data_IF_153102086202
#
_entry.id   IF_153102086202
#
_cell.length_a   1.000
_cell.length_b   1.000
_cell.length_c   1.000
_cell.angle_alpha   90.00
_cell.angle_beta   90.00
_cell.angle_gamma   90.00
#
_symmetry.space_group_name_H-M   'P 1'
#
loop_
_entity.id
_entity.type
_entity.pdbx_description
1 polymer ?
#
# COMPACT_ATOMS: atom_id res chain seq x y z
N UNK A 1 -2.58 -6.14 -24.38
CA UNK A 1 -3.82 -5.83 -23.28
C UNK A 1 -4.56 -6.85 -23.90
N UNK A 2 -5.81 -7.03 -25.44
CA UNK A 2 -6.70 -7.21 -25.61
C UNK A 2 -6.59 -8.84 -25.01
N UNK A 3 -5.39 -9.32 -25.47
CA UNK A 3 -5.23 -11.10 -25.00
C UNK A 3 -5.12 -11.02 -23.44
N UNK A 4 -4.78 -10.02 -22.75
CA UNK A 4 -4.84 -10.23 -21.31
C UNK A 4 -6.55 -9.90 -20.45
N UNK A 5 -6.86 -9.15 -21.23
CA UNK A 5 -8.55 -9.07 -20.83
C UNK A 5 -9.64 -10.32 -21.17
N UNK A 6 -9.03 -10.96 -22.20
CA UNK A 6 -9.74 -11.89 -23.01
C UNK A 6 -9.09 -13.25 -22.04
N UNK A 7 -8.11 -13.13 -21.43
CA UNK A 7 -7.27 -14.24 -20.15
C UNK A 7 -7.92 -14.43 -18.86
N UNK A 8 -8.31 -12.90 -18.59
CA UNK A 8 -8.74 -12.46 -17.42
C UNK A 8 -11.07 -12.86 -17.39
N UNK A 9 -11.36 -12.58 -18.60
CA UNK A 9 -12.85 -12.90 -19.12
C UNK A 9 -12.89 -13.79 -18.95
N UNK A 10 -12.13 -15.45 -19.16
CA UNK A 10 -12.11 -16.82 -19.20
C UNK A 10 -11.62 -17.02 -17.97
N UNK A 11 -11.53 -16.20 -16.87
CA UNK A 11 -11.70 -16.74 -15.17
C UNK A 11 -10.31 -17.24 -15.31
N UNK A 12 -9.36 -17.20 -15.95
CA UNK A 12 -7.81 -17.66 -15.85
C UNK A 12 -6.72 -16.09 -15.10
N UNK A 13 -6.18 -16.87 -13.99
CA UNK A 13 -4.88 -16.01 -13.53
C UNK A 13 -4.10 -15.49 -14.27
N UNK A 14 -3.56 -14.69 -14.36
CA UNK A 14 -2.69 -14.64 -14.67
C UNK A 14 -1.09 -14.80 -14.61
N UNK A 15 0.01 -15.56 -15.58
CA UNK A 15 0.94 -15.36 -15.31
C UNK A 15 1.95 -14.22 -14.53
N UNK A 16 3.41 -14.23 -14.04
CA UNK A 16 3.96 -13.71 -13.71
C UNK A 16 4.47 -12.89 -14.46
N UNK A 17 4.99 -13.06 -16.11
CA UNK A 17 5.56 -12.36 -16.96
C UNK A 17 3.95 -11.97 -17.55
N UNK A 18 2.96 -12.22 -17.61
CA UNK A 18 1.36 -11.50 -17.86
C UNK A 18 1.32 -10.38 -17.24
N UNK A 19 1.65 -10.40 -15.75
CA UNK A 19 1.43 -9.17 -14.88
C UNK A 19 2.35 -8.19 -14.87
N UNK A 20 3.62 -8.78 -15.68
CA UNK A 20 4.96 -7.99 -15.50
C UNK A 20 4.98 -6.98 -16.63
N UNK A 21 3.79 -7.97 -17.95
CA UNK A 21 2.83 -6.68 -19.32
C UNK A 21 1.94 -6.19 -18.80
N UNK A 22 1.46 -6.83 -18.24
CA UNK A 22 -0.22 -5.77 -17.47
C UNK A 22 0.55 -4.40 -16.74
N UNK A 23 1.55 -4.26 -15.64
CA UNK A 23 1.91 -3.19 -15.17
C UNK A 23 2.41 -2.57 -16.11
N UNK A 24 3.48 -2.67 -17.18
CA UNK A 24 3.89 -2.35 -18.51
C UNK A 24 3.14 -1.14 -19.00
N UNK A 25 2.11 -1.89 -19.33
CA UNK A 25 0.78 -1.36 -20.32
C UNK A 25 0.03 -0.45 -19.57
N UNK A 26 -0.21 -0.35 -18.21
CA UNK A 26 -0.79 -0.05 -17.43
C UNK A 26 -0.37 1.40 -17.20
N UNK A 27 0.72 1.60 -16.78
CA UNK A 27 2.05 2.53 -16.48
C UNK A 27 2.11 3.77 -18.01
N UNK A 28 2.37 2.87 -19.41
CA UNK A 28 2.79 3.27 -20.60
C UNK A 28 1.41 4.74 -20.57
N UNK A 29 1.69 5.93 -21.10
CA UNK A 29 1.14 6.77 -21.32
C UNK A 29 0.65 6.77 -22.66
N UNK A 30 1.41 5.58 -23.88
CA UNK A 30 0.64 5.96 -24.57
C UNK A 30 -0.70 5.08 -25.02
N UNK A 31 -0.27 4.24 -23.75
CA UNK A 31 -1.30 3.26 -23.74
C UNK A 31 -3.20 3.45 -23.80
N UNK A 32 -4.19 3.62 -24.33
CA UNK A 32 -5.64 4.09 -24.43
C UNK A 32 -5.66 3.73 -23.08
N UNK A 33 -6.79 4.58 -22.41
CA UNK A 33 -7.45 4.88 -20.74
C UNK A 33 -8.84 3.64 -20.98
N UNK A 34 -9.44 3.56 -22.26
CA UNK A 34 -10.48 2.87 -22.12
C UNK A 34 -10.19 1.40 -22.32
N UNK A 35 -8.66 0.99 -22.80
CA UNK A 35 -8.37 -0.63 -22.58
C UNK A 35 -7.46 -0.69 -21.06
N UNK A 36 -6.55 0.39 -20.50
CA UNK A 36 -6.73 0.29 -18.92
C UNK A 36 -7.32 0.12 -18.15
N UNK A 37 -9.21 0.85 -18.47
CA UNK A 37 -10.05 0.56 -17.36
C UNK A 37 -10.60 -1.00 -17.81
N UNK A 38 -10.69 -1.57 -19.14
CA UNK A 38 -11.07 -2.60 -19.25
C UNK A 38 -10.46 -3.51 -18.57
N UNK A 39 -9.21 -3.64 -18.43
CA UNK A 39 -8.20 -4.88 -17.71
C UNK A 39 -8.05 -4.66 -16.60
N UNK A 40 -8.52 -3.75 -15.76
CA UNK A 40 -8.55 -3.46 -14.86
C UNK A 40 -10.06 -4.00 -13.96
N UNK A 41 -11.10 -3.73 -14.58
CA UNK A 41 -12.63 -4.01 -14.84
C UNK A 41 -12.37 -5.97 -14.31
N UNK A 42 -11.98 -6.47 -16.11
CA UNK A 42 -11.74 -7.48 -15.90
C UNK A 42 -10.79 -8.07 -14.87
N UNK A 43 -9.94 -8.08 -14.38
CA UNK A 43 -9.21 -8.45 -13.48
C UNK A 43 -10.49 -8.06 -11.79
N UNK A 44 -10.75 -7.37 -11.65
CA UNK A 44 -11.83 -7.03 -10.66
C UNK A 44 -12.82 -8.11 -10.83
N UNK A 45 -13.46 -8.08 -12.16
CA UNK A 45 -14.49 -9.15 -12.66
C UNK A 45 -14.03 -10.82 -12.21
N UNK A 46 -12.82 -10.92 -12.01
CA UNK A 46 -12.37 -12.65 -12.16
C UNK A 46 -11.76 -12.52 -10.18
N UNK A 47 -11.89 -11.68 -9.80
CA UNK A 47 -11.32 -11.22 -8.90
C UNK A 47 -9.57 -11.90 -8.23
N UNK A 48 -8.99 -10.72 -7.85
CA UNK A 48 -7.48 -11.05 -7.24
C UNK A 48 -7.47 -11.92 -6.54
N UNK A 49 -6.28 -12.54 -6.44
CA UNK A 49 -5.19 -14.02 -5.90
C UNK A 49 -4.51 -13.07 -5.43
N UNK A 50 -3.75 -13.71 -4.23
CA UNK A 50 -3.12 -13.17 -3.25
C UNK A 50 -2.04 -13.16 -4.37
N UNK A 51 -1.31 -14.49 -4.91
CA UNK A 51 0.00 -14.08 -5.93
C UNK A 51 -0.33 -13.49 -6.69
N UNK A 52 -1.53 -13.22 -7.44
CA UNK A 52 -1.29 -11.83 -8.58
C UNK A 52 -1.21 -10.30 -7.87
N UNK A 53 -2.06 -10.37 -6.75
CA UNK A 53 -1.69 -8.92 -6.00
C UNK A 53 0.06 -9.07 -5.94
N UNK A 54 0.49 -9.92 -5.33
CA UNK A 54 2.39 -9.69 -4.79
C UNK A 54 3.42 -9.69 -6.10
N UNK A 55 2.44 -10.65 -6.69
CA UNK A 55 2.76 -10.36 -8.52
C UNK A 55 2.88 -8.26 -9.06
N UNK A 56 1.71 -8.00 -8.72
CA UNK A 56 1.22 -6.53 -9.28
C UNK A 56 2.15 -6.03 -8.49
N UNK A 57 2.40 -5.95 -7.15
CA UNK A 57 3.29 -5.48 -6.32
C UNK A 57 4.66 -5.26 -6.56
N UNK A 58 4.96 -6.48 -6.77
CA UNK A 58 6.51 -6.16 -7.14
C UNK A 58 7.33 -5.93 -8.39
N UNK A 59 5.80 -6.34 -9.78
CA UNK A 59 6.42 -5.32 -10.91
C UNK A 59 5.82 -4.01 -11.05
N UNK A 60 5.17 -3.69 -9.57
CA UNK A 60 4.92 -1.98 -9.57
C UNK A 60 6.04 -0.98 -9.15
N UNK A 61 6.59 -2.69 -7.90
CA UNK A 61 7.54 -1.76 -7.02
C UNK A 61 8.93 -1.66 -8.00
N UNK A 62 9.11 -2.38 -9.16
CA UNK A 62 10.21 -1.80 -10.02
C UNK A 62 10.44 -0.87 -10.69
N UNK A 63 9.03 -0.15 -10.56
CA UNK A 63 8.94 1.06 -11.34
C UNK A 63 9.11 2.34 -10.45
N UNK A 64 9.53 2.22 -9.00
CA UNK A 64 8.83 2.98 -8.22
C UNK A 64 10.58 4.00 -8.08
N UNK A 65 10.67 4.73 -7.28
CA UNK A 65 11.95 5.85 -6.97
C UNK A 65 12.38 4.84 -5.85
N UNK A 66 13.48 4.27 -5.61
CA UNK A 66 14.06 3.26 -4.59
C UNK A 66 14.67 4.28 -3.85
N UNK A 67 14.47 3.86 -3.11
CA UNK A 67 15.51 5.03 -1.09
C UNK A 67 16.55 4.80 -1.09
N UNK A 68 17.23 3.47 -1.89
CA UNK A 68 18.02 2.54 -1.60
C UNK A 68 18.59 2.67 -0.49
N UNK A 69 17.98 2.12 0.60
CA UNK A 69 18.38 2.23 2.09
C UNK A 69 19.51 0.62 2.16
N UNK A 70 19.45 -0.29 1.24
CA UNK A 70 20.22 -1.18 1.37
C UNK A 70 21.78 -0.95 1.24
N UNK A 71 21.93 0.36 1.11
CA UNK A 71 23.05 1.27 1.36
C UNK A 71 23.90 1.51 2.70
N UNK A 72 22.88 1.58 3.59
CA UNK A 72 23.32 1.73 4.70
C UNK A 72 23.19 0.37 5.56
N UNK A 73 23.51 1.01 6.61
CA UNK A 73 24.28 0.12 8.07
C UNK A 73 22.88 0.48 8.96
N UNK A 74 22.24 -0.11 9.17
CA UNK A 74 20.79 0.13 9.72
C UNK A 74 20.90 -0.77 11.78
N UNK A 75 20.38 0.37 12.72
CA UNK A 75 20.72 -0.19 14.18
C UNK A 75 20.07 -1.27 14.12
N UNK A 76 18.68 -1.26 13.72
CA UNK A 76 17.48 -1.91 13.74
C UNK A 76 16.46 -2.39 12.84
N UNK A 77 15.50 -3.43 12.58
CA UNK A 77 14.85 -3.67 11.63
C UNK A 77 14.27 -3.27 11.13
N UNK A 78 13.72 -2.49 10.00
CA UNK A 78 13.12 -2.09 9.34
C UNK A 78 11.46 -2.03 9.31
N UNK A 79 10.52 -1.18 9.63
CA UNK A 79 8.93 -1.16 9.66
C UNK A 79 8.01 -0.60 9.02
N UNK A 80 7.14 -0.63 8.65
CA UNK A 80 6.43 -0.25 8.06
C UNK A 80 5.13 0.14 8.96
N UNK A 81 4.08 0.67 9.03
CA UNK A 81 2.51 0.57 10.04
C UNK A 81 1.91 1.39 9.05
N UNK A 82 1.10 1.06 9.00
CA UNK A 82 -0.16 1.49 7.53
C UNK A 82 -1.24 0.88 7.77
N UNK A 83 -2.06 1.54 7.38
CA UNK A 83 -3.74 0.83 7.40
C UNK A 83 -3.91 1.12 5.55
N UNK A 84 -5.34 0.16 5.49
CA UNK A 84 -5.93 0.29 4.09
C UNK A 84 -6.95 1.92 3.90
N UNK A 85 -7.40 2.48 5.55
CA UNK A 85 -8.28 3.61 5.82
C UNK A 85 -9.57 3.34 5.74
N UNK A 86 -10.58 4.28 5.78
CA UNK A 86 -11.90 3.36 5.68
C UNK A 86 -12.80 3.39 6.31
N UNK A 87 -12.50 3.32 7.70
CA UNK A 87 -13.13 2.79 9.27
C UNK A 87 -14.13 3.55 9.28
N UNK A 88 -14.22 4.82 8.82
CA UNK A 88 -15.67 5.92 9.46
C UNK A 88 -15.88 6.22 10.23
N UNK A 89 -14.83 5.97 11.03
CA UNK A 89 -14.64 6.13 12.62
C UNK A 89 -14.25 7.17 13.46
N UNK A 90 -13.36 8.37 12.24
CA UNK A 90 -13.05 9.54 12.81
C UNK A 90 -11.50 9.85 14.13
N UNK A 91 -11.17 8.74 13.83
CA UNK A 91 -9.99 8.06 15.08
C UNK A 91 -8.88 9.39 14.58
N UNK A 92 -8.44 9.74 15.28
CA UNK A 92 -6.65 10.34 15.76
C UNK A 92 -5.48 9.17 14.05
N UNK A 93 -4.27 10.15 13.79
CA UNK A 93 -4.32 9.07 13.00
C UNK A 93 -2.78 8.40 13.80
N UNK A 94 -3.28 6.96 14.32
CA UNK A 94 -2.72 6.09 15.04
C UNK A 94 -1.88 5.46 14.62
N UNK A 95 -1.52 5.18 13.27
CA UNK A 95 -0.18 4.73 12.49
C UNK A 95 0.58 5.32 12.20
N UNK A 96 0.38 7.06 12.11
CA UNK A 96 1.57 7.90 12.09
C UNK A 96 1.84 8.22 13.56
N UNK A 97 1.02 8.41 14.68
CA UNK A 97 1.45 8.36 16.08
C UNK A 97 2.66 6.68 16.44
N UNK A 98 2.04 5.43 15.80
CA UNK A 98 2.80 4.39 16.31
C UNK A 98 4.22 4.38 15.73
N UNK A 99 4.52 5.42 14.16
CA UNK A 99 5.75 5.78 13.97
C UNK A 99 6.70 6.68 14.47
N UNK A 100 6.08 7.27 15.14
CA UNK A 100 7.13 7.77 16.23
C UNK A 100 7.65 7.06 17.56
N UNK A 101 6.06 6.32 18.41
CA UNK A 101 6.95 5.42 19.59
C UNK A 101 7.80 4.36 18.68
N UNK A 102 7.16 3.86 17.55
CA UNK A 102 8.31 2.57 17.14
C UNK A 102 9.52 2.70 16.92
N UNK A 103 10.08 3.90 16.51
CA UNK A 103 10.97 4.39 15.80
C UNK A 103 12.35 5.13 17.47
N UNK A 104 11.15 5.69 18.11
CA UNK A 104 11.71 5.22 19.74
C UNK A 104 12.39 4.51 20.51
N UNK A 105 11.87 3.31 19.74
CA UNK A 105 11.89 1.64 20.87
C UNK A 105 13.07 1.19 20.26
N UNK A 106 13.60 1.72 18.94
CA UNK A 106 14.91 0.89 18.14
C UNK A 106 14.67 0.34 16.85
N UNK A 107 13.22 0.92 16.03
CA UNK A 107 13.14 0.50 14.78
C UNK A 107 13.44 1.23 14.14
N UNK A 108 13.94 1.05 12.75
CA UNK A 108 13.79 1.66 11.73
C UNK A 108 12.75 2.19 10.73
N UNK A 109 11.72 3.04 11.19
CA UNK A 109 10.51 3.48 10.84
C UNK A 109 10.55 3.94 8.86
N UNK A 110 10.55 3.16 8.39
CA UNK A 110 10.42 3.50 6.85
C UNK A 110 8.58 3.86 6.54
N UNK A 111 7.84 5.07 6.56
CA UNK A 111 6.70 5.05 6.67
C UNK A 111 6.33 5.36 5.36
N UNK A 112 5.44 4.51 4.57
CA UNK A 112 4.90 4.51 3.17
C UNK A 112 3.49 5.56 3.11
N UNK A 113 3.03 6.82 3.20
CA UNK A 113 1.64 6.77 2.92
C UNK A 113 1.22 7.96 1.69
N UNK A 114 0.04 8.68 1.95
CA UNK A 114 -0.87 9.44 1.02
C UNK A 114 -1.45 10.23 2.07
N UNK A 115 -1.90 11.58 1.10
CA UNK A 115 -3.00 12.32 1.71
C UNK A 115 -4.28 11.42 2.27
N UNK A 116 -5.06 12.18 3.20
CA UNK A 116 -6.29 11.83 3.43
C UNK A 116 -7.22 11.69 2.38
N UNK A 117 -8.06 10.30 1.87
CA UNK A 117 -8.89 11.03 0.92
C UNK A 117 -10.65 10.93 1.24
N UNK A 118 -11.07 10.44 2.52
CA UNK A 118 -11.67 10.04 3.07
C UNK A 118 -12.37 10.27 4.54
N UNK A 119 -10.88 10.71 5.40
CA UNK A 119 -11.03 11.07 6.49
C UNK A 119 -10.93 12.06 6.54
N UNK A 120 -11.03 13.34 7.50
CA UNK A 120 -10.66 14.44 8.11
C UNK A 120 -8.95 14.90 8.08
N UNK A 121 -8.56 14.08 7.82
CA UNK A 121 -6.83 14.34 7.91
C UNK A 121 -6.60 12.88 7.64
N UNK A 122 -5.37 12.74 6.67
CA UNK A 122 -4.78 11.56 6.50
C UNK A 122 -2.99 11.79 7.73
N UNK A 123 -2.33 11.03 7.51
CA UNK A 123 -1.08 10.99 7.94
C UNK A 123 -0.25 11.87 7.54
N UNK A 124 -0.19 12.22 6.25
CA UNK A 124 0.86 13.32 5.73
C UNK A 124 0.21 14.61 6.12
N UNK A 125 -1.18 14.66 6.37
CA UNK A 125 -1.56 15.73 6.64
C UNK A 125 -1.30 16.64 7.83
N UNK A 126 -1.19 15.27 9.18
CA UNK A 126 -0.45 15.43 10.54
C UNK A 126 0.74 15.74 10.54
N UNK A 127 1.53 15.25 9.88
CA UNK A 127 3.20 15.41 9.49
C UNK A 127 3.27 16.90 9.04
N UNK A 128 2.99 16.97 8.09
CA UNK A 128 2.64 18.79 7.63
C UNK A 128 2.55 19.76 8.50
N UNK A 129 1.25 19.53 9.43
CA UNK A 129 0.77 20.13 10.47
C UNK A 129 2.30 20.20 11.71
N UNK A 130 2.49 19.14 11.98
CA UNK A 130 3.94 19.16 12.84
C UNK A 130 5.41 19.79 12.73
N UNK A 131 5.09 20.48 11.22
CA UNK A 131 6.45 21.19 10.49
C UNK A 131 7.03 19.97 9.85
N UNK A 132 6.95 18.67 9.73
CA UNK A 132 7.78 17.67 8.99
C UNK A 132 7.42 17.96 7.32
N UNK A 133 8.73 18.04 6.57
CA UNK A 133 8.74 18.01 5.22
C UNK A 133 8.18 16.65 4.62
N UNK A 134 7.02 16.65 4.21
CA UNK A 134 6.50 14.98 3.52
C UNK A 134 7.08 14.77 2.23
N UNK A 135 7.41 15.18 1.56
CA UNK A 135 7.78 15.59 -0.39
C UNK A 135 9.11 15.33 -0.49
N UNK A 136 9.68 14.70 0.95
CA UNK A 136 11.44 14.59 0.29
C UNK A 136 11.78 13.44 -0.79
N UNK A 137 12.52 13.96 -1.63
CA UNK A 137 13.28 13.10 -2.83
C UNK A 137 13.60 12.10 -1.72
N UNK A 138 14.41 10.79 -2.40
CA UNK A 138 15.12 9.46 -2.05
C UNK A 138 16.85 9.68 -1.28
N UNK A 139 17.29 10.54 -1.65
CA UNK A 139 18.05 10.76 -0.97
C UNK A 139 18.38 11.85 0.40
N UNK A 140 17.56 12.85 0.34
CA UNK A 140 16.80 13.32 1.42
C UNK A 140 16.23 12.60 2.81
N UNK A 141 15.16 11.22 2.29
CA UNK A 141 15.00 10.37 3.10
C UNK A 141 15.74 9.27 3.36
N UNK A 142 16.52 9.53 2.87
CA UNK A 142 18.03 8.35 3.03
C UNK A 142 18.46 8.84 4.33
N UNK A 143 18.71 10.26 4.15
CA UNK A 143 19.32 10.72 5.33
C UNK A 143 18.91 10.96 6.84
N UNK A 144 17.33 10.81 6.48
CA UNK A 144 16.72 10.91 7.39
C UNK A 144 16.80 9.66 8.45
N UNK A 145 16.34 8.50 7.88
CA UNK A 145 16.47 7.03 8.29
C UNK A 145 17.67 7.00 9.11
N UNK A 146 19.13 7.68 8.64
CA UNK A 146 20.45 7.51 8.85
C UNK A 146 20.66 8.33 9.82
N UNK A 147 20.10 9.54 10.07
CA UNK A 147 19.99 10.50 11.33
C UNK A 147 18.78 10.30 12.46
N UNK A 148 17.91 9.72 12.11
CA UNK A 148 17.01 9.83 13.00
C UNK A 148 16.06 8.17 13.16
N UNK A 149 16.66 7.08 12.27
CA UNK A 149 15.87 6.29 12.38
C UNK A 149 14.26 5.88 12.03
N UNK A 150 13.73 7.11 11.55
CA UNK A 150 12.51 7.30 10.73
C UNK A 150 12.44 8.41 9.78
N UNK A 151 11.41 8.12 8.91
CA UNK A 151 11.43 9.15 7.67
C UNK A 151 9.38 8.33 6.96
N UNK A 152 9.15 9.55 6.24
CA UNK A 152 8.30 9.24 5.86
C UNK A 152 8.23 9.46 3.90
N UNK A 153 7.67 8.39 3.34
CA UNK A 153 7.38 8.69 1.59
C UNK A 153 6.23 8.60 1.73
N UNK A 154 6.53 9.98 0.66
CA UNK A 154 4.92 10.35 0.10
C UNK A 154 4.87 9.89 -0.93
N UNK A 155 4.13 8.76 -1.44
CA UNK A 155 3.00 8.06 -2.37
C UNK A 155 3.64 8.56 -3.57
N UNK A 156 3.24 9.87 -3.94
CA UNK A 156 2.95 10.82 -5.45
C UNK A 156 4.72 10.86 -5.97
N UNK A 157 5.63 10.58 -4.83
CA UNK A 157 7.08 11.09 -5.47
C UNK A 157 7.84 9.75 -5.02
N UNK A 158 7.16 9.02 -4.80
CA UNK A 158 7.88 7.64 -5.13
C UNK A 158 7.11 6.41 -6.00
N UNK A 159 5.84 7.04 -6.77
CA UNK A 159 5.27 6.10 -7.61
C UNK A 159 4.96 7.38 -8.42
N UNK A 160 5.87 7.71 -9.81
CA UNK A 160 5.42 8.96 -10.21
C UNK A 160 4.79 8.20 -11.45
N UNK A 161 5.39 7.11 -12.10
CA UNK A 161 4.94 6.13 -12.78
C UNK A 161 2.72 6.08 -12.51
N UNK A 162 2.41 6.31 -11.83
CA UNK A 162 0.91 5.97 -11.31
C UNK A 162 0.05 7.14 -12.14
N UNK A 163 0.59 8.28 -12.22
CA UNK A 163 0.19 9.13 -13.13
C UNK A 163 -0.85 8.61 -14.35
N UNK A 164 0.00 8.10 -15.01
CA UNK A 164 -0.47 7.60 -16.04
C UNK A 164 -1.73 6.52 -15.98
N UNK A 165 -2.48 6.14 -14.13
CA UNK A 165 -3.64 5.51 -14.34
C UNK A 165 -4.40 6.34 -12.97
N UNK A 166 -4.25 7.70 -12.98
CA UNK A 166 -5.47 8.82 -12.09
C UNK A 166 -6.49 8.60 -12.89
N UNK A 167 -6.36 9.11 -14.15
CA UNK A 167 -7.97 9.36 -15.05
C UNK A 167 -8.86 8.09 -14.97
N UNK A 168 -8.02 6.79 -15.33
CA UNK A 168 -8.71 5.50 -15.67
C UNK A 168 -9.22 4.96 -14.08
N UNK A 169 -8.72 5.16 -12.64
CA UNK A 169 -8.70 5.15 -11.21
C UNK A 169 -9.96 5.92 -10.94
N UNK A 170 -10.21 6.92 -11.41
CA UNK A 170 -11.55 8.12 -11.24
C UNK A 170 -12.60 7.46 -11.73
N UNK A 171 -12.20 7.27 -13.35
CA UNK A 171 -13.45 7.01 -14.26
C UNK A 171 -14.17 5.49 -13.16
N UNK A 172 -12.97 4.72 -13.28
CA UNK A 172 -13.90 3.24 -12.65
C UNK A 172 -14.15 3.18 -11.29
N UNK A 173 -13.47 4.62 -10.20
CA UNK A 173 -13.83 4.62 -8.83
C UNK A 173 -15.35 5.74 -9.24
N UNK A 174 -15.93 6.51 -10.19
CA UNK A 174 -16.95 6.88 -10.88
C UNK A 174 -18.27 6.02 -10.50
N UNK A 175 -17.74 5.17 -10.97
CA UNK A 175 -18.76 4.08 -11.50
C UNK A 175 -19.12 2.45 -10.26
N UNK A 176 -18.67 3.14 -9.43
CA UNK A 176 -17.93 2.18 -8.02
C UNK A 176 -17.59 0.85 -8.23
N UNK A 177 -16.76 0.50 -9.29
CA UNK A 177 -15.56 -0.46 -9.46
C UNK A 177 -14.39 -0.06 -8.47
N UNK A 178 -14.10 -1.34 -7.92
CA UNK A 178 -13.09 -1.61 -6.86
C UNK A 178 -11.69 -2.43 -7.86
N UNK A 179 -11.09 -1.62 -7.88
CA UNK A 179 -9.66 -2.10 -8.83
C UNK A 179 -8.67 -2.91 -7.71
N UNK A 180 -7.58 -3.67 -8.09
CA UNK A 180 -6.59 -3.94 -7.57
C UNK A 180 -5.80 -2.70 -6.74
N UNK A 181 -6.04 -1.28 -7.16
CA UNK A 181 -5.52 -0.48 -6.69
C UNK A 181 -6.10 0.31 -5.52
N UNK A 182 -7.11 -0.47 -4.79
CA UNK A 182 -7.74 0.00 -3.61
C UNK A 182 -6.72 -1.15 -2.49
N UNK A 183 -6.06 -2.21 -2.88
CA UNK A 183 -5.44 -3.20 -2.47
C UNK A 183 -4.27 -2.66 -1.82
N UNK A 184 -3.28 -2.52 -2.73
CA UNK A 184 -2.05 -2.82 -2.71
C UNK A 184 -1.75 -1.02 -2.17
N UNK A 185 -2.09 -0.10 -1.76
CA UNK A 185 -1.51 1.04 -1.10
C UNK A 185 -0.80 0.27 -0.10
N UNK A 186 -0.90 0.15 1.30
CA UNK A 186 0.13 -0.56 1.93
C UNK A 186 0.44 -1.22 1.56
N UNK A 187 0.87 -1.70 0.32
CA UNK A 187 1.77 -2.93 -0.21
C UNK A 187 3.07 -2.50 -0.88
N UNK A 188 2.84 -0.79 -1.34
CA UNK A 188 3.89 -0.16 -2.31
C UNK A 188 4.72 0.54 -1.59
N UNK A 189 4.94 -0.13 -0.70
CA UNK A 189 6.28 0.60 0.31
C UNK A 189 7.51 0.45 -0.65
N UNK A 190 8.29 1.30 -1.24
CA UNK A 190 9.31 1.06 -2.36
C UNK A 190 10.96 1.06 -1.22
N UNK A 191 10.53 0.74 0.06
CA UNK A 191 11.66 0.80 0.87
C UNK A 191 11.81 -0.93 0.90
N UNK A 192 10.56 -1.68 0.84
CA UNK A 192 10.51 -3.25 1.32
C UNK A 192 10.97 -2.86 2.59
N UNK A 193 10.16 -2.91 3.48
CA UNK A 193 10.59 -3.23 4.64
C UNK A 193 10.48 -4.82 5.32
N UNK A 194 11.40 -5.23 6.17
CA UNK A 194 11.65 -6.53 7.08
C UNK A 194 9.89 -6.98 7.47
N UNK A 195 9.93 -5.59 8.50
CA UNK A 195 8.57 -5.79 9.00
C UNK A 195 7.50 -4.70 8.64
N UNK A 196 6.65 -5.69 8.66
CA UNK A 196 4.98 -4.80 8.36
C UNK A 196 3.74 -4.77 9.42
N UNK A 197 3.20 -3.91 9.68
CA UNK A 197 1.93 -4.45 10.36
C UNK A 197 1.22 -3.44 9.55
N UNK A 198 -0.03 -4.30 8.70
CA UNK A 198 -1.41 -3.40 7.63
C UNK A 198 -2.61 -3.89 8.57
N UNK A 199 -3.28 -2.29 8.74
CA UNK A 199 -4.57 -2.73 8.99
C UNK A 199 -5.46 -2.74 7.76
N UNK A 200 -6.42 -3.49 7.90
CA UNK A 200 -7.35 -3.65 6.69
C UNK A 200 -8.65 -3.33 7.22
N UNK A 201 -9.15 -2.91 6.32
CA UNK A 201 -11.08 -2.49 6.18
C UNK A 201 -12.03 -3.46 6.29
N UNK A 202 -11.27 -5.13 6.08
CA UNK A 202 -12.24 -5.42 6.36
C UNK A 202 -11.90 -6.78 7.17
N UNK A 203 -12.49 -7.86 7.75
CA UNK A 203 -11.58 -9.23 8.27
C UNK A 203 -11.49 -10.41 7.26
N UNK A 204 -12.36 -10.00 6.30
CA UNK A 204 -11.97 -11.15 5.28
C UNK A 204 -11.20 -11.36 4.95
N UNK A 205 -10.43 -10.39 4.67
CA UNK A 205 -8.49 -9.64 4.10
C UNK A 205 -7.41 -10.23 4.81
N UNK A 206 -8.10 -10.16 5.83
CA UNK A 206 -6.38 -10.09 6.81
C UNK A 206 -5.85 -11.68 6.58
N UNK A 207 -6.60 -12.51 6.38
CA UNK A 207 -5.85 -14.19 5.67
C UNK A 207 -5.05 -13.62 3.95
N UNK A 208 -5.82 -12.67 3.17
CA UNK A 208 -5.28 -13.28 2.26
C UNK A 208 -4.07 -11.87 2.49
N UNK A 209 -4.07 -10.90 3.11
CA UNK A 209 -2.73 -9.71 3.22
C UNK A 209 -1.86 -10.30 3.86
N UNK A 210 -1.71 -11.56 5.16
CA UNK A 210 -0.95 -12.23 5.53
C UNK A 210 -0.38 -12.93 3.95
N UNK A 211 -0.95 -13.86 3.65
CA UNK A 211 -0.45 -14.59 2.27
C UNK A 211 0.41 -13.27 1.55
N UNK A 212 -0.29 -12.42 1.14
CA UNK A 212 0.42 -11.25 -0.03
C UNK A 212 1.78 -10.69 0.91
N UNK A 213 1.75 -10.58 2.21
CA UNK A 213 3.10 -10.21 2.60
C UNK A 213 3.96 -11.63 2.96
N UNK A 214 4.19 -12.51 3.00
CA UNK A 214 4.38 -13.95 2.75
C UNK A 214 5.32 -13.78 1.36
N UNK A 215 4.51 -13.47 0.19
CA UNK A 215 4.97 -13.80 -0.75
C UNK A 215 5.69 -12.80 -1.55
N UNK A 216 5.24 -11.32 -0.82
CA UNK A 216 6.55 -10.05 -0.83
C UNK A 216 7.64 -10.41 0.00
N UNK A 217 7.96 -11.81 1.10
CA UNK A 217 9.35 -11.61 1.41
C UNK A 217 9.32 -11.05 2.41
N UNK A 218 8.62 -10.18 3.28
CA UNK A 218 8.19 -9.82 4.70
C UNK A 218 9.12 -10.67 5.55
N UNK A 219 10.08 -10.45 6.64
CA UNK A 219 10.49 -11.42 7.54
C UNK A 219 9.26 -11.50 9.04
N UNK A 220 8.69 -10.55 8.87
CA UNK A 220 7.95 -10.57 9.87
C UNK A 220 6.66 -9.50 9.70
N UNK A 221 5.24 -10.09 9.62
CA UNK A 221 3.88 -8.81 9.17
C UNK A 221 2.75 -9.24 9.73
N UNK A 222 1.62 -8.56 10.17
CA UNK A 222 0.71 -8.78 10.69
C UNK A 222 -0.22 -8.10 9.87
N UNK A 223 -1.52 -8.87 9.35
CA UNK A 223 -2.24 -8.60 9.01
C UNK A 223 -3.68 -8.15 10.04
N UNK A 224 -4.04 -6.99 10.34
CA UNK A 224 -5.08 -6.42 11.56
C UNK A 224 -6.28 -6.12 11.46
N UNK A 225 -7.35 -6.39 11.83
CA UNK A 225 -8.49 -5.85 12.11
C UNK A 225 -9.28 -5.69 13.25
N UNK A 226 -9.44 -4.84 13.60
CA UNK A 226 -10.04 -4.35 14.55
C UNK A 226 -11.56 -4.36 14.70
N UNK A 227 -12.44 -4.76 15.85
CA UNK A 227 -13.56 -4.20 15.95
C UNK A 227 -13.82 -3.36 17.25
N UNK A 228 -14.78 -2.90 17.19
CA UNK A 228 -15.85 -1.52 18.65
C UNK A 228 -16.42 -2.70 19.11
N UNK A 229 -16.89 -2.27 20.57
CA UNK A 229 -17.62 -3.28 21.09
C UNK A 229 -18.82 -3.37 20.22
N UNK A 230 -19.60 -1.87 19.56
CA UNK A 230 -20.54 -2.28 18.82
C UNK A 230 -20.48 -2.91 17.59
N UNK A 231 -19.47 -3.15 17.12
CA UNK A 231 -19.60 -4.18 16.03
C UNK A 231 -18.69 -3.59 14.56
N UNK A 232 -18.51 -2.36 14.93
CA UNK A 232 -17.51 -1.54 13.58
C UNK A 232 -16.64 -1.43 13.53
N UNK A 233 -16.08 -1.75 11.96
CA UNK A 233 -14.80 -2.14 11.65
C UNK A 233 -13.88 -1.08 12.11
N UNK A 234 -12.38 -1.30 12.70
CA UNK A 234 -11.13 -0.86 12.52
C UNK A 234 -10.21 -1.29 11.95
N UNK A 235 -9.43 -0.18 10.77
CA UNK A 235 -8.07 -0.90 10.20
C UNK A 235 -7.01 -0.50 11.36
N UNK A 236 -7.49 -0.97 12.49
CA UNK A 236 -6.12 -0.55 13.67
C UNK A 236 -6.11 -1.72 14.61
N UNK A 237 -5.34 -1.90 15.43
CA UNK A 237 -5.64 -2.58 16.59
C UNK A 237 -6.61 -2.02 17.64
N UNK A 238 -7.46 -2.56 17.73
CA UNK A 238 -8.60 -2.00 18.46
C UNK A 238 -8.29 -2.15 20.14
N UNK A 239 -8.59 -1.21 21.07
CA UNK A 239 -8.94 -1.18 21.95
C UNK A 239 -9.99 -1.17 22.64
N UNK A 240 -10.82 -1.22 21.22
CA UNK A 240 -12.64 -0.53 21.45
C UNK A 240 -13.30 -1.89 21.82
N UNK A 241 -12.72 -3.10 21.42
CA UNK A 241 -13.21 -4.45 20.71
C UNK A 241 -11.94 -5.52 20.63
N UNK A 242 -12.41 -6.23 19.80
CA UNK A 242 -11.70 -7.59 19.79
C UNK A 242 -10.75 -6.67 18.54
N UNK A 243 -9.23 -8.24 17.82
CA UNK A 243 -8.69 -7.99 17.12
C UNK A 243 -8.66 -8.97 16.34
N UNK A 244 -8.58 -9.55 14.89
CA UNK A 244 -8.49 -10.30 14.33
C UNK A 244 -6.50 -10.19 14.07
N UNK A 245 -5.97 -11.15 14.24
CA UNK A 245 -4.37 -10.66 13.50
C UNK A 245 -4.22 -11.98 12.61
N UNK A 246 -4.15 -11.98 11.43
CA UNK A 246 -2.96 -12.83 10.51
C UNK A 246 -2.22 -13.01 10.45
N UNK A 247 -1.17 -13.56 10.87
CA UNK A 247 0.52 -13.31 11.01
C UNK A 247 1.48 -14.24 9.72
#
# INVERSE_FOLDING_TARGET
MDALIHHLENKQELSPREVEVAVDLLLDPAAPDEKKERLLEALSIKGETPAEIAGFVEAFLQQAVDPHLGLLELEGPTLDVCGTGGDKLDLFNISTTAMFVSAGAGAVVVKHGNRGITSKSGGADVLEALGIRIDLPADDFRRCIEKAGVGFMFAPIYHPAFKSVVNVRKSLGARGVKTIFNLIGPLMNPARPQCQLIGVFSRELCPAFAEILQRLGRESAWAVHGTTGDGRSVDEVSLMGSTRICK
#
